data_IF_521394902660
#
_entry.id   IF_521394902660
#
_cell.length_a   1.000
_cell.length_b   1.000
_cell.length_c   1.000
_cell.angle_alpha   90.00
_cell.angle_beta   90.00
_cell.angle_gamma   90.00
#
_symmetry.space_group_name_H-M   'P 1'
#
loop_
_entity.id
_entity.type
_entity.pdbx_description
1 polymer ?
#
# COMPACT_ATOMS: atom_id res chain seq x y z
N UNK A 1 -2.81 -14.54 -30.69
CA UNK A 1 -2.77 -13.97 -28.81
C UNK A 1 -1.33 -13.44 -29.35
N UNK A 2 -0.48 -12.67 -30.05
CA UNK A 2 0.26 -12.17 -29.79
C UNK A 2 0.73 -10.98 -30.63
N UNK A 3 0.10 -10.12 -30.54
CA UNK A 3 -0.55 -8.79 -31.59
C UNK A 3 -0.15 -7.69 -30.39
N UNK A 4 -0.95 -7.75 -29.31
CA UNK A 4 -1.28 -7.07 -28.00
C UNK A 4 -0.15 -7.02 -27.29
N UNK A 5 0.75 -8.33 -27.32
CA UNK A 5 2.02 -8.45 -26.33
C UNK A 5 2.45 -7.46 -27.07
N UNK A 6 3.21 -7.75 -28.87
CA UNK A 6 4.31 -6.72 -29.59
C UNK A 6 4.21 -5.54 -29.48
N UNK A 7 2.38 -5.05 -29.48
CA UNK A 7 2.22 -3.60 -29.43
C UNK A 7 2.65 -2.99 -27.76
N UNK A 8 2.71 -3.73 -27.28
CA UNK A 8 2.81 -2.86 -25.83
C UNK A 8 4.62 -3.14 -25.80
N UNK A 9 5.07 -3.59 -26.01
CA UNK A 9 6.55 -3.56 -25.98
C UNK A 9 7.44 -2.45 -26.50
N UNK A 10 6.85 -1.72 -27.76
CA UNK A 10 7.15 -0.47 -28.22
C UNK A 10 6.75 0.95 -27.19
N UNK A 11 5.60 1.24 -27.06
CA UNK A 11 5.51 2.41 -26.44
C UNK A 11 5.55 1.68 -24.51
N UNK A 12 5.96 1.48 -23.99
CA UNK A 12 6.32 1.12 -23.05
C UNK A 12 6.89 1.81 -22.13
N UNK A 13 8.17 2.29 -22.93
CA UNK A 13 9.37 2.70 -22.69
C UNK A 13 9.26 4.39 -22.51
N UNK A 14 8.30 4.93 -23.81
CA UNK A 14 7.44 6.39 -24.13
C UNK A 14 6.25 6.91 -23.36
N UNK A 15 5.42 5.56 -22.44
CA UNK A 15 4.26 5.42 -21.86
C UNK A 15 5.22 6.05 -20.60
N UNK A 16 6.48 5.42 -20.06
CA UNK A 16 6.87 5.61 -18.84
C UNK A 16 7.41 6.91 -18.39
N UNK A 17 7.93 7.25 -19.92
CA UNK A 17 8.55 8.89 -20.10
C UNK A 17 7.73 9.65 -19.75
N UNK A 18 5.91 9.43 -20.11
CA UNK A 18 5.28 10.24 -20.64
C UNK A 18 4.56 10.49 -18.73
N UNK A 19 4.38 9.09 -17.87
CA UNK A 19 4.13 9.33 -16.57
C UNK A 19 4.91 9.53 -15.59
N UNK A 20 5.75 9.72 -15.91
CA UNK A 20 6.60 9.98 -14.75
C UNK A 20 6.64 11.46 -14.87
N UNK A 21 6.55 12.60 -16.08
CA UNK A 21 6.58 13.73 -15.92
C UNK A 21 4.77 14.48 -14.98
N UNK A 22 3.81 13.37 -15.37
CA UNK A 22 2.88 13.51 -14.91
C UNK A 22 2.54 13.95 -13.81
N UNK A 23 2.24 14.58 -12.87
CA UNK A 23 1.37 14.83 -11.64
C UNK A 23 0.20 14.16 -11.01
N UNK A 24 -0.57 13.98 -12.41
CA UNK A 24 -1.27 13.07 -11.59
C UNK A 24 -1.22 11.52 -11.60
N UNK A 25 -0.12 10.77 -12.81
CA UNK A 25 0.41 9.47 -12.24
C UNK A 25 1.52 9.40 -11.15
N UNK A 26 1.78 10.46 -10.37
CA UNK A 26 2.91 10.31 -9.11
C UNK A 26 2.65 9.64 -8.54
N UNK A 27 2.86 8.48 -8.01
CA UNK A 27 3.62 7.98 -6.84
C UNK A 27 4.49 8.39 -5.66
N UNK A 28 4.24 9.06 -5.02
CA UNK A 28 4.95 9.53 -3.85
C UNK A 28 4.76 9.53 -2.62
N UNK A 29 5.13 9.50 -1.62
CA UNK A 29 4.91 9.64 0.17
C UNK A 29 4.36 11.36 0.14
N UNK A 30 3.38 11.35 0.72
CA UNK A 30 2.06 12.28 0.86
C UNK A 30 2.87 13.62 1.80
N UNK A 31 2.79 14.39 1.65
CA UNK A 31 3.17 15.39 2.56
C UNK A 31 2.84 15.76 3.75
N UNK A 32 3.12 16.10 4.69
CA UNK A 32 2.40 16.43 6.03
C UNK A 32 0.87 16.71 6.52
N UNK A 33 0.54 17.85 5.17
CA UNK A 33 -0.21 18.05 5.51
C UNK A 33 -1.39 16.84 4.26
N UNK A 34 -1.11 16.68 3.29
CA UNK A 34 -1.55 15.61 2.55
C UNK A 34 -2.17 14.67 3.72
N UNK A 35 -1.09 13.77 4.84
CA UNK A 35 -1.02 12.91 6.05
C UNK A 35 -2.15 13.21 6.39
N UNK A 36 -2.30 14.39 7.13
CA UNK A 36 -3.53 14.63 8.40
C UNK A 36 -4.71 14.66 7.53
N UNK A 37 -4.78 15.34 6.56
CA UNK A 37 -5.80 15.17 5.87
C UNK A 37 -6.57 13.59 5.07
N UNK A 38 -5.51 12.69 4.64
CA UNK A 38 -5.72 11.39 4.84
C UNK A 38 -6.66 10.83 5.89
N UNK A 39 -5.97 11.12 7.26
CA UNK A 39 -5.63 10.28 8.45
C UNK A 39 -7.43 11.19 8.94
N UNK A 40 -7.88 12.08 8.46
CA UNK A 40 -9.07 12.70 8.65
C UNK A 40 -10.59 11.82 7.76
N UNK A 41 -10.06 11.53 6.95
CA UNK A 41 -11.09 10.35 5.79
C UNK A 41 -10.83 9.00 6.57
N UNK A 42 -9.88 8.88 6.94
CA UNK A 42 -9.82 7.39 7.45
C UNK A 42 -10.39 7.64 8.54
N UNK A 43 -10.47 8.41 9.80
CA UNK A 43 -11.37 8.50 11.02
C UNK A 43 -12.49 8.80 10.85
N UNK A 44 -12.98 9.27 9.50
CA UNK A 44 -14.51 9.62 9.28
C UNK A 44 -15.50 8.15 8.93
N UNK A 45 -14.41 7.03 8.24
CA UNK A 45 -14.78 5.90 7.75
C UNK A 45 -14.67 5.21 9.10
N UNK A 46 -13.52 5.27 9.99
CA UNK A 46 -13.61 4.26 11.46
C UNK A 46 -12.73 5.90 12.24
N UNK A 47 -13.85 5.52 13.69
CA UNK A 47 -13.38 6.75 14.66
C UNK A 47 -12.61 5.95 15.28
N UNK A 48 -11.90 5.06 15.04
CA UNK A 48 -10.91 4.16 16.41
C UNK A 48 -9.50 4.13 15.52
N UNK A 49 -9.65 4.46 14.42
CA UNK A 49 -7.82 4.38 13.55
C UNK A 49 -7.98 6.17 13.56
N UNK A 50 -7.60 6.90 14.24
CA UNK A 50 -6.84 8.40 14.60
C UNK A 50 -5.53 8.06 13.89
N UNK A 51 -5.49 9.44 13.02
CA UNK A 51 -4.20 9.12 12.52
C UNK A 51 -3.55 8.63 11.76
N UNK A 52 -4.52 7.45 10.59
CA UNK A 52 -3.96 6.45 10.08
C UNK A 52 -4.78 6.94 8.91
N UNK A 53 -2.96 7.12 8.21
CA UNK A 53 -3.42 7.70 6.79
C UNK A 53 -2.97 6.89 5.49
N UNK A 54 -2.62 5.86 5.53
CA UNK A 54 -2.01 5.17 4.76
C UNK A 54 -2.48 3.52 5.13
N UNK A 55 -2.78 1.96 4.23
CA UNK A 55 -3.07 1.37 4.44
C UNK A 55 -2.38 0.52 3.29
N UNK A 56 -1.46 -1.19 3.72
CA UNK A 56 -0.39 -1.09 3.20
C UNK A 56 -1.33 -2.68 2.68
N UNK A 57 -1.14 -2.87 1.63
CA UNK A 57 -1.76 -4.34 1.13
C UNK A 57 -0.57 -5.34 0.79
N UNK A 58 -0.35 -6.64 1.01
CA UNK A 58 0.94 -7.54 0.24
C UNK A 58 0.24 -8.00 -0.80
N UNK A 59 1.41 -8.69 -1.63
CA UNK A 59 0.87 -9.60 -2.74
C UNK A 59 0.45 -8.94 -4.36
N UNK A 60 1.19 -8.56 -5.37
CA UNK A 60 1.83 -8.82 -6.57
C UNK A 60 2.44 -9.77 -6.86
N UNK A 61 1.91 -10.32 -7.99
CA UNK A 61 3.22 -11.70 -9.09
C UNK A 61 4.34 -10.93 -9.33
N UNK A 62 5.23 -11.69 -9.11
CA UNK A 62 7.04 -10.62 -8.60
C UNK A 62 7.19 -9.79 -7.63
N UNK A 63 6.45 -9.86 -6.42
CA UNK A 63 5.99 -9.18 -4.97
C UNK A 63 7.23 -8.10 -4.86
N UNK A 64 6.72 -7.00 -4.22
CA UNK A 64 6.80 -6.07 -3.18
C UNK A 64 5.80 -5.27 -2.82
N UNK A 65 6.25 -4.40 -1.76
CA UNK A 65 5.28 -3.79 -0.97
C UNK A 65 4.32 -2.59 -1.55
N UNK A 66 3.28 -2.74 -1.26
CA UNK A 66 2.48 -1.24 -1.55
C UNK A 66 2.03 -0.98 -0.74
N UNK A 67 1.90 0.57 -0.53
CA UNK A 67 0.79 1.26 0.34
C UNK A 67 -0.25 2.18 -0.37
N UNK A 68 -1.45 1.87 -0.03
CA UNK A 68 -2.42 2.83 -1.00
C UNK A 68 -2.62 3.89 0.77
N UNK A 69 -2.90 5.31 0.17
CA UNK A 69 -4.27 5.61 0.59
C UNK A 69 -5.35 5.26 1.07
N UNK A 70 -6.66 6.04 1.65
CA UNK A 70 -7.66 5.54 2.11
C UNK A 70 -8.46 6.50 0.38
N UNK A 71 -8.15 7.35 -0.54
CA UNK A 71 -8.41 7.85 -1.64
C UNK A 71 -8.08 7.04 -2.94
N UNK A 72 -7.38 5.92 -2.34
CA UNK A 72 -7.38 4.67 -3.67
C UNK A 72 -6.19 4.49 -3.70
N UNK A 73 -4.91 6.21 -3.56
CA UNK A 73 -3.66 6.63 -4.18
C UNK A 73 -2.77 5.52 -3.93
N UNK A 74 -2.02 4.86 -4.26
CA UNK A 74 -0.30 4.33 -4.33
C UNK A 74 0.47 5.41 -3.71
N UNK A 75 0.98 5.55 -2.59
CA UNK A 75 1.36 6.64 -2.44
C UNK A 75 2.84 5.65 -2.30
N UNK A 76 3.22 4.93 -1.71
CA UNK A 76 4.51 3.95 -1.66
C UNK A 76 4.55 3.32 -2.35
N UNK A 77 5.59 2.14 -2.68
CA UNK A 77 5.40 1.28 -3.79
C UNK A 77 7.13 0.28 -3.49
N UNK A 78 7.61 -0.50 -3.02
CA UNK A 78 8.77 -1.12 -3.86
C UNK A 78 8.17 -2.59 -4.38
N UNK A 79 8.64 -2.95 -5.85
CA UNK A 79 8.01 -3.65 -6.85
C UNK A 79 9.67 -3.91 -7.01
N UNK A 80 9.23 -5.33 -8.34
CA UNK A 80 10.22 -5.68 -9.23
C UNK A 80 11.43 -6.58 -8.02
N UNK A 81 10.90 -7.24 -6.91
CA UNK A 81 11.47 -7.48 -6.24
C UNK A 81 11.31 -9.18 -6.07
N UNK A 82 12.05 -10.06 -7.25
CA UNK A 82 12.18 -11.65 -7.28
C UNK A 82 12.77 -12.25 -6.54
N UNK A 83 14.04 -11.68 -5.81
CA UNK A 83 15.02 -12.18 -5.24
C UNK A 83 14.25 -12.25 -3.55
N UNK A 84 13.64 -11.18 -2.98
CA UNK A 84 13.28 -11.19 -2.14
C UNK A 84 11.47 -11.52 -1.22
N UNK A 85 11.35 -12.37 -1.00
CA UNK A 85 9.96 -12.98 -0.75
C UNK A 85 9.48 -12.32 0.70
N UNK A 86 10.77 -11.99 1.59
CA UNK A 86 10.26 -11.48 2.94
C UNK A 86 9.89 -10.06 2.86
N UNK A 87 8.67 -10.16 3.96
CA UNK A 87 7.69 -8.58 3.65
C UNK A 87 8.94 -7.50 4.61
N UNK A 88 9.44 -8.33 5.33
CA UNK A 88 10.71 -6.90 6.44
C UNK A 88 11.41 -6.01 5.35
N UNK A 89 11.87 -7.19 4.51
CA UNK A 89 12.89 -6.49 3.29
C UNK A 89 12.45 -5.94 2.67
N UNK A 90 10.90 -6.03 1.66
CA UNK A 90 10.16 -5.44 0.60
C UNK A 90 9.75 -4.55 1.56
N UNK A 91 9.46 -4.14 2.58
CA UNK A 91 9.08 -2.56 3.62
C UNK A 91 9.82 -2.15 4.12
N UNK A 92 11.26 -2.09 4.12
CA UNK A 92 12.57 -1.37 4.58
C UNK A 92 12.37 -0.03 4.53
N UNK A 93 12.30 0.92 3.54
CA UNK A 93 12.09 1.57 2.90
C UNK A 93 10.70 2.63 3.39
N UNK A 94 9.69 2.20 3.47
CA UNK A 94 8.42 2.40 3.79
C UNK A 94 8.64 2.53 5.70
N UNK A 95 8.92 1.30 6.25
CA UNK A 95 9.55 1.76 7.58
C UNK A 95 10.21 2.55 7.72
N UNK A 96 11.41 2.81 7.38
CA UNK A 96 12.32 4.42 7.15
C UNK A 96 11.85 5.60 7.18
N UNK A 97 10.42 5.68 5.82
CA UNK A 97 10.31 7.00 5.72
C UNK A 97 9.18 6.92 7.29
N UNK A 98 7.78 6.21 7.60
CA UNK A 98 7.64 6.26 8.88
C UNK A 98 8.06 6.93 9.87
N UNK A 99 9.49 5.95 10.56
CA UNK A 99 10.30 6.69 11.38
C UNK A 99 10.86 7.96 11.54
N UNK A 100 11.19 8.06 10.02
CA UNK A 100 12.04 9.84 9.94
C UNK A 100 10.81 11.05 10.16
N UNK A 101 11.06 11.96 10.76
CA UNK A 101 10.61 13.19 10.87
C UNK A 101 10.59 14.23 10.06
N UNK A 102 11.28 14.15 9.06
CA UNK A 102 11.28 14.57 7.79
C UNK A 102 10.54 14.20 6.77
N UNK A 103 9.68 13.10 7.00
CA UNK A 103 8.78 12.32 6.36
C UNK A 103 7.48 11.98 6.96
N UNK A 104 7.73 11.79 8.20
CA UNK A 104 6.71 11.45 9.41
C UNK A 104 6.53 12.32 10.46
N UNK A 105 6.13 14.25 10.10
CA UNK A 105 7.11 14.47 11.47
C UNK A 105 5.94 14.45 12.83
N UNK A 106 4.92 13.95 12.44
CA UNK A 106 3.97 13.27 13.53
C UNK A 106 4.39 11.75 13.90
N UNK A 107 4.41 12.16 15.65
CA UNK A 107 5.14 10.57 15.96
C UNK A 107 4.06 9.69 16.04
N UNK A 108 2.65 10.19 15.88
CA UNK A 108 1.27 9.49 16.12
C UNK A 108 0.85 8.97 14.57
N UNK A 109 1.19 9.20 13.72
CA UNK A 109 0.84 8.97 12.54
C UNK A 109 1.05 7.91 12.28
N UNK A 110 0.32 6.85 11.87
CA UNK A 110 0.31 5.52 11.62
C UNK A 110 -0.14 5.36 10.01
N UNK A 111 -0.07 3.95 9.94
CA UNK A 111 -0.57 3.07 8.57
C UNK A 111 -1.38 1.78 9.06
N UNK A 112 -1.93 1.23 8.58
CA UNK A 112 -3.00 -0.26 8.71
C UNK A 112 -1.86 -1.52 7.82
N UNK A 113 -1.34 -2.20 7.91
CA UNK A 113 -0.99 -3.44 7.62
C UNK A 113 -1.55 -5.06 7.89
N UNK A 114 -0.62 -6.54 7.26
CA UNK A 114 -1.55 -7.82 7.47
C UNK A 114 -0.78 -8.06 8.94
N UNK A 115 -1.44 -8.60 9.17
CA UNK A 115 -1.11 -9.33 10.65
C UNK A 115 0.10 -9.91 10.30
N UNK A 116 0.65 -10.69 9.37
CA UNK A 116 1.99 -11.40 9.47
C UNK A 116 3.22 -10.65 9.35
N UNK A 117 3.20 -9.14 9.65
CA UNK A 117 4.77 -8.48 9.95
C UNK A 117 5.04 -8.34 11.00
N UNK A 118 6.66 -8.75 10.94
CA UNK A 118 7.29 -9.09 11.89
C UNK A 118 7.55 -7.34 12.52
N UNK A 119 6.39 -6.34 13.24
CA UNK A 119 6.80 -5.28 13.64
C UNK A 119 8.33 -5.38 14.98
N UNK A 120 8.92 -4.52 14.45
CA UNK A 120 10.42 -4.54 15.63
C UNK A 120 9.36 -3.27 16.41
N UNK A 121 9.97 -3.42 17.78
CA UNK A 121 9.56 -2.24 18.75
C UNK A 121 8.93 -1.12 18.63
N UNK A 122 9.99 -0.34 17.70
CA UNK A 122 10.30 0.77 16.79
C UNK A 122 9.61 0.99 16.34
N UNK A 123 8.38 -0.07 15.78
CA UNK A 123 6.91 0.63 14.95
C UNK A 123 6.56 0.00 15.57
N UNK A 124 6.09 -0.15 16.89
CA UNK A 124 4.66 0.17 17.85
C UNK A 124 4.16 1.61 17.88
N UNK A 125 2.73 1.16 17.70
CA UNK A 125 1.90 2.30 17.28
C UNK A 125 2.21 3.48 16.20
N UNK A 126 2.98 2.86 15.40
CA UNK A 126 3.27 3.51 13.97
C UNK A 126 2.64 2.24 12.77
N UNK A 127 2.54 1.11 12.96
CA UNK A 127 2.23 0.30 11.76
C UNK A 127 0.79 -0.47 13.31
N UNK A 128 -0.78 -0.20 12.89
CA UNK A 128 -1.38 -1.06 12.53
C UNK A 128 -1.52 -2.30 12.32
N UNK A 129 -1.83 -3.65 13.09
CA UNK A 129 -2.32 -4.88 12.44
C UNK A 129 -2.74 -5.34 12.95
N UNK A 130 -4.11 -6.52 12.56
CA UNK A 130 -4.74 -6.63 13.22
C UNK A 130 -4.86 -8.18 14.29
N UNK A 131 -5.30 -8.22 14.85
CA UNK A 131 -4.82 -9.50 15.74
C UNK A 131 -4.85 -10.86 14.60
N UNK A 132 -3.86 -12.30 15.23
CA UNK A 132 -3.57 -13.15 14.61
C UNK A 132 -4.75 -14.02 14.96
N UNK A 133 -5.27 -15.40 14.65
CA UNK A 133 -5.91 -15.93 14.99
C UNK A 133 -5.76 -17.07 16.25
N UNK A 134 -6.31 -17.35 17.12
CA UNK A 134 -5.69 -17.71 18.51
C UNK A 134 -4.93 -16.15 19.41
N UNK A 135 -4.46 -14.94 19.15
CA UNK A 135 -4.04 -14.22 20.09
C UNK A 135 -4.94 -13.50 20.76
N UNK A 136 -6.28 -13.74 20.56
CA UNK A 136 -7.56 -13.29 21.76
C UNK A 136 -7.00 -14.39 22.63
N UNK A 137 -7.10 -15.22 22.83
CA UNK A 137 -6.84 -16.23 24.11
C UNK A 137 -5.92 -16.37 24.85
N UNK A 138 -4.58 -15.34 24.01
CA UNK A 138 -3.42 -15.38 24.62
C UNK A 138 -3.57 -13.90 25.58
N UNK A 139 -4.62 -13.16 24.99
CA UNK A 139 -4.66 -11.38 26.28
C UNK A 139 -5.90 -11.89 27.23
N UNK A 140 -5.44 -10.62 28.10
CA UNK A 140 -6.54 -10.54 29.03
C UNK A 140 -7.71 -10.76 29.22
N UNK A 141 -8.21 -11.54 29.41
CA UNK A 141 -10.05 -11.17 29.26
C UNK A 141 -10.70 -9.94 29.30
N UNK A 142 -10.43 -8.81 30.15
CA UNK A 142 -10.42 -7.20 30.36
C UNK A 142 -10.46 -6.83 29.05
N UNK A 143 -9.58 -6.99 28.14
CA UNK A 143 -9.02 -6.31 27.20
C UNK A 143 -9.74 -6.93 25.91
N UNK A 144 -9.97 -8.10 25.83
CA UNK A 144 -10.60 -8.58 24.37
C UNK A 144 -11.37 -8.48 24.37
N UNK A 145 -12.49 -7.58 25.00
CA UNK A 145 -13.68 -6.40 24.22
C UNK A 145 -12.98 -5.26 23.27
N UNK A 146 -12.10 -4.69 24.01
CA UNK A 146 -11.43 -3.46 23.49
C UNK A 146 -10.45 -3.82 22.05
N UNK A 147 -9.82 -4.80 22.38
CA UNK A 147 -8.89 -5.20 21.00
C UNK A 147 -9.38 -5.75 20.13
N UNK A 148 -10.97 -6.65 20.73
CA UNK A 148 -11.69 -6.93 18.98
C UNK A 148 -11.86 -5.94 18.62
N UNK A 149 -12.55 -4.59 18.96
CA UNK A 149 -13.38 -3.65 18.74
C UNK A 149 -12.31 -2.50 17.49
N UNK A 150 -11.10 -3.09 17.96
CA UNK A 150 -9.57 -2.28 17.38
C UNK A 150 -9.55 -3.22 16.04
N UNK A 151 -9.50 -4.17 16.14
CA UNK A 151 -9.17 -5.74 15.21
C UNK A 151 -10.35 -5.34 14.29
N UNK A 152 -11.84 -5.22 14.55
CA UNK A 152 -12.28 -4.97 13.46
C UNK A 152 -12.50 -3.21 12.71
N UNK A 153 -12.53 -2.52 13.33
CA UNK A 153 -12.06 -1.15 12.35
C UNK A 153 -11.29 -1.27 12.00
N UNK A 154 -9.45 -1.86 12.15
CA UNK A 154 -8.34 -2.35 11.38
C UNK A 154 -8.67 -3.07 10.09
N UNK A 155 -9.33 -4.16 9.86
CA UNK A 155 -9.86 -5.33 8.96
C UNK A 155 -10.74 -4.63 8.60
N UNK A 156 -11.90 -3.33 8.74
CA UNK A 156 -12.73 -2.66 7.98
C UNK A 156 -11.63 -2.06 7.31
N UNK A 157 -11.39 -1.04 7.15
CA UNK A 157 -10.39 -0.38 6.39
C UNK A 157 -9.60 -0.96 5.57
N UNK A 158 -8.99 -2.25 6.16
CA UNK A 158 -8.08 -2.95 4.67
C UNK A 158 -8.97 -3.17 3.80
N UNK A 159 -10.42 -4.43 4.45
CA UNK A 159 -11.14 -4.90 3.17
C UNK A 159 -11.46 -3.99 2.36
N UNK A 160 -11.61 -2.45 2.46
CA UNK A 160 -12.19 -1.49 1.82
C UNK A 160 -11.40 -1.44 0.63
N UNK A 161 -9.93 -1.19 0.88
CA UNK A 161 -8.98 -0.83 0.30
C UNK A 161 -8.68 -2.43 -0.85
N UNK A 162 -8.95 -3.31 -0.41
CA UNK A 162 -8.40 -4.66 -0.92
C UNK A 162 -9.57 -4.96 -1.95
N UNK A 163 -10.94 -4.65 -1.45
CA UNK A 163 -11.72 -5.07 -2.81
C UNK A 163 -11.77 -3.33 -3.98
N UNK A 164 -11.63 -2.62 -3.20
CA UNK A 164 -11.15 -1.28 -4.54
C UNK A 164 -10.22 -1.24 -5.51
N UNK A 165 -9.22 -1.85 -4.79
CA UNK A 165 -7.49 -2.47 -5.43
C UNK A 165 -7.66 -3.71 -5.52
N UNK A 166 -8.32 -4.83 -5.46
CA UNK A 166 -8.07 -5.99 -5.81
C UNK A 166 -7.29 -5.80 -7.18
N UNK A 167 -7.78 -5.77 -7.90
CA UNK A 167 -7.39 -5.69 -9.46
C UNK A 167 -5.75 -5.46 -9.22
N UNK A 168 -5.22 -4.66 -8.55
CA UNK A 168 -3.88 -4.60 -8.53
C UNK A 168 -3.22 -5.79 -7.74
N UNK A 169 -3.81 -6.66 -6.79
CA UNK A 169 -3.30 -7.64 -6.02
C UNK A 169 -3.51 -8.73 -6.70
N UNK A 170 -3.92 -9.29 -7.74
CA UNK A 170 -4.18 -10.38 -9.16
C UNK A 170 -2.57 -10.42 -9.78
N UNK A 171 -2.67 -11.34 -9.70
CA UNK A 171 -1.42 -12.15 -11.22
C UNK A 171 -1.80 -11.25 -12.58
N UNK A 172 -1.16 -10.53 -12.96
CA UNK A 172 -0.82 -9.91 -14.43
C UNK A 172 -1.92 -11.21 -15.16
N UNK A 173 -2.52 -11.20 -15.96
CA UNK A 173 -3.03 -12.28 -16.94
C UNK A 173 -2.13 -12.82 -18.13
N UNK A 174 -0.86 -12.05 -18.06
CA UNK A 174 -0.01 -12.51 -18.64
C UNK A 174 1.33 -12.42 -18.07
N UNK A 175 2.36 -13.47 -18.31
CA UNK A 175 3.00 -14.07 -17.35
C UNK A 175 4.33 -12.76 -17.31
N UNK A 176 4.60 -12.14 -16.21
CA UNK A 176 5.89 -10.85 -16.63
C UNK A 176 7.08 -10.92 -17.11
N UNK A 177 7.88 -10.32 -17.62
CA UNK A 177 9.09 -10.40 -18.42
C UNK A 177 9.92 -11.00 -17.49
N UNK A 178 10.92 -12.05 -18.31
CA UNK A 178 11.71 -12.31 -17.68
C UNK A 178 12.87 -11.14 -17.11
N UNK A 179 13.34 -10.54 -18.27
CA UNK A 179 14.02 -9.47 -17.99
C UNK A 179 13.46 -8.30 -17.25
N UNK A 180 14.14 -8.31 -16.05
CA UNK A 180 14.04 -7.48 -14.96
C UNK A 180 13.62 -6.01 -15.26
N UNK A 181 14.40 -5.46 -15.94
CA UNK A 181 14.45 -4.11 -16.43
C UNK A 181 12.76 -3.74 -16.94
N UNK A 182 12.30 -4.90 -18.05
CA UNK A 182 11.42 -4.24 -18.77
C UNK A 182 10.32 -5.07 -17.79
N UNK A 183 10.64 -5.68 -17.01
CA UNK A 183 9.59 -6.31 -15.81
C UNK A 183 9.34 -4.98 -15.22
N UNK A 184 10.58 -3.83 -14.69
CA UNK A 184 10.33 -3.16 -13.65
C UNK A 184 9.26 -1.89 -14.45
N UNK A 185 9.49 -1.45 -15.62
CA UNK A 185 8.96 -0.73 -16.16
C UNK A 185 7.59 -0.85 -16.61
N UNK A 186 7.43 -2.40 -16.75
CA UNK A 186 5.92 -2.53 -17.02
C UNK A 186 4.64 -2.00 -15.70
N UNK A 187 5.47 -2.99 -14.17
CA UNK A 187 5.13 -2.54 -12.99
C UNK A 187 4.55 -1.14 -12.98
N UNK A 188 5.48 -0.35 -13.11
CA UNK A 188 5.81 0.84 -12.85
C UNK A 188 4.41 1.57 -14.16
N UNK A 189 4.26 1.35 -14.62
CA UNK A 189 3.72 2.26 -15.74
C UNK A 189 2.11 1.52 -15.76
N UNK A 190 2.12 0.27 -15.07
CA UNK A 190 0.38 0.01 -14.22
C UNK A 190 -0.16 0.55 -13.23
N UNK A 191 0.72 0.80 -12.13
CA UNK A 191 0.90 2.01 -10.95
C UNK A 191 0.41 2.68 -11.22
N UNK A 192 1.56 3.86 -12.34
CA UNK A 192 1.18 5.07 -12.19
C UNK A 192 -0.04 5.19 -13.51
N UNK A 193 -0.45 4.14 -14.44
CA UNK A 193 -1.84 4.25 -14.37
C UNK A 193 -2.94 4.73 -13.77
N UNK A 194 -3.07 3.62 -12.43
CA UNK A 194 -4.12 3.24 -11.36
C UNK A 194 -3.89 5.04 -10.80
N UNK A 195 -2.74 5.27 -10.06
CA UNK A 195 -2.95 6.66 -9.84
C UNK A 195 -3.48 7.77 -10.67
N UNK A 196 -3.12 8.26 -11.83
CA UNK A 196 -3.74 8.67 -12.66
C UNK A 196 -5.38 7.93 -13.28
N UNK A 197 -5.54 6.87 -12.81
CA UNK A 197 -7.29 6.99 -13.16
C UNK A 197 -8.09 7.46 -11.80
N UNK A 198 -7.21 6.72 -10.47
CA UNK A 198 -8.33 7.10 -9.12
C UNK A 198 -8.02 8.86 -8.47
N UNK A 199 -6.83 9.36 -9.77
CA UNK A 199 -6.92 11.13 -9.36
C UNK A 199 -7.79 11.60 -10.70
N UNK A 200 -8.42 11.66 -11.65
CA UNK A 200 -9.00 11.71 -13.03
C UNK A 200 -10.32 11.63 -13.17
N UNK A 201 -10.66 10.29 -12.29
CA UNK A 201 -11.81 9.31 -12.04
C UNK A 201 -12.58 9.70 -10.84
N UNK A 202 -13.33 10.13 -10.21
CA UNK A 202 -14.06 10.84 -9.23
C UNK A 202 -14.19 9.14 -8.86
N UNK A 203 -13.70 8.75 -7.59
CA UNK A 203 -14.29 7.27 -7.09
C UNK A 203 -16.09 7.35 -7.02
N UNK A 204 -16.94 7.41 -7.78
CA UNK A 204 -17.99 7.25 -7.21
C UNK A 204 -18.80 6.21 -6.31
#
# INVERSE_FOLDING_TARGET
MSTLVRALRTPEKPLAYTLKGFATARISWPSPARQLKLARRVEAHEPLLKHTFGIWLHGVFDTGTICFAEDGCIIWSRHNCRASRNDSDTSLGLRAKLLDPKFCPVSRMNVVSDSAFPCSTELTGRILTPLKDGDIDRILPSLRSGLCTLHNAITSVRQSIEWDMGSMQQPPQSPAPYNPELRGLRIANIFRMSNYRVRTVVIS
#
